data_IF_675677983274
#
_entry.id   IF_675677983274
#
_cell.length_a   1.000
_cell.length_b   1.000
_cell.length_c   1.000
_cell.angle_alpha   90.00
_cell.angle_beta   90.00
_cell.angle_gamma   90.00
#
_symmetry.space_group_name_H-M   'P 1'
#
loop_
_entity.id
_entity.type
_entity.pdbx_description
1 polymer ?
#
# COMPACT_ATOMS: atom_id res chain seq x y z
N UNK A 1 28.51 2.53 19.56
CA UNK A 1 27.81 3.53 18.44
C UNK A 1 27.54 2.58 17.14
N UNK A 2 26.16 2.68 17.09
CA UNK A 2 26.10 1.73 15.32
C UNK A 2 25.91 2.64 14.74
N UNK A 3 27.11 1.93 14.00
CA UNK A 3 27.08 2.72 12.32
C UNK A 3 25.79 3.08 11.68
N UNK A 4 25.57 4.06 11.68
CA UNK A 4 23.91 4.79 11.10
C UNK A 4 24.54 4.00 9.77
N UNK A 5 24.04 2.72 9.13
CA UNK A 5 23.91 2.53 7.93
C UNK A 5 23.48 3.52 6.78
N UNK A 6 24.28 3.82 5.45
CA UNK A 6 23.81 4.95 4.74
C UNK A 6 22.63 4.13 3.99
N UNK A 7 21.42 4.14 4.79
CA UNK A 7 19.91 3.56 4.22
C UNK A 7 19.40 4.39 2.74
N UNK A 8 19.92 5.37 2.20
CA UNK A 8 19.25 6.77 1.76
C UNK A 8 19.36 6.23 0.42
N UNK A 9 20.01 5.17 -0.19
CA UNK A 9 20.42 5.07 -2.02
C UNK A 9 20.05 3.25 -1.81
N UNK A 10 19.68 2.77 -0.96
CA UNK A 10 19.34 1.04 -1.27
C UNK A 10 17.95 1.24 -1.63
N UNK A 11 17.54 1.03 -2.97
CA UNK A 11 16.63 0.33 -4.01
C UNK A 11 15.31 -0.68 -3.26
N UNK A 12 16.07 -1.22 -2.14
CA UNK A 12 14.84 -2.53 -1.65
C UNK A 12 14.84 -2.10 -0.48
N UNK A 13 13.43 -1.82 -0.45
CA UNK A 13 12.67 -0.51 0.47
C UNK A 13 12.25 -2.18 1.82
N UNK A 14 12.41 -2.85 1.78
CA UNK A 14 12.03 -4.02 2.66
C UNK A 14 10.61 -4.32 2.55
N UNK A 15 9.66 -4.29 4.01
CA UNK A 15 8.25 -4.62 3.96
C UNK A 15 7.50 -3.41 3.16
N UNK A 16 8.14 -2.12 3.36
CA UNK A 16 7.09 -1.21 2.57
C UNK A 16 6.73 -1.32 0.97
N UNK A 17 6.05 -0.51 1.22
CA UNK A 17 5.12 -0.64 -0.82
C UNK A 17 5.93 0.48 -1.39
N UNK A 18 6.53 0.26 -2.47
CA UNK A 18 6.84 1.25 -3.24
C UNK A 18 6.23 2.71 -3.64
N UNK A 19 6.45 3.75 -3.68
CA UNK A 19 5.64 4.82 -3.81
C UNK A 19 6.17 5.59 -4.85
N UNK A 20 5.52 6.78 -5.21
CA UNK A 20 6.03 7.74 -6.46
C UNK A 20 7.35 7.96 -7.25
N UNK A 21 7.66 8.31 -5.78
CA UNK A 21 9.79 8.91 -5.78
C UNK A 21 9.98 7.56 -5.83
N UNK A 22 9.91 5.81 -6.23
CA UNK A 22 10.52 4.75 -6.27
C UNK A 22 10.34 4.55 -8.00
N UNK A 23 9.26 5.58 -8.91
CA UNK A 23 8.90 5.04 -9.83
C UNK A 23 10.12 4.42 -10.95
N UNK A 24 11.46 4.93 -10.92
CA UNK A 24 12.73 4.88 -11.52
C UNK A 24 13.08 3.33 -11.18
N UNK A 25 12.68 2.78 -10.06
CA UNK A 25 13.40 1.66 -9.71
C UNK A 25 11.97 -0.08 -9.69
N UNK A 26 10.97 0.52 -10.38
CA UNK A 26 9.70 -0.04 -10.01
C UNK A 26 9.35 -0.46 -11.69
N UNK A 27 10.11 -1.84 -11.68
CA UNK A 27 10.27 -2.44 -13.07
C UNK A 27 9.56 -3.81 -12.98
N UNK A 28 9.21 -4.53 -14.60
CA UNK A 28 8.26 -5.34 -14.65
C UNK A 28 7.35 -5.38 -14.47
N UNK A 29 6.30 -4.35 -14.55
CA UNK A 29 5.24 -3.89 -14.34
C UNK A 29 4.47 -3.16 -15.83
N UNK A 30 5.54 -2.98 -16.42
CA UNK A 30 4.79 -1.94 -17.56
C UNK A 30 3.72 -1.82 -17.75
N UNK A 31 3.81 -3.11 -18.62
CA UNK A 31 2.74 -3.65 -19.22
C UNK A 31 1.66 -4.01 -18.71
N UNK A 32 1.43 -4.48 -17.39
CA UNK A 32 0.19 -4.67 -16.61
C UNK A 32 0.10 -3.35 -16.18
N UNK A 33 0.89 -1.85 -16.03
CA UNK A 33 0.11 -0.59 -16.00
C UNK A 33 -0.39 -0.44 -17.42
N UNK A 34 0.12 -0.62 -17.89
CA UNK A 34 -0.64 0.10 -19.66
C UNK A 34 -2.04 -0.14 -19.78
N UNK A 35 -2.18 -1.82 -19.33
CA UNK A 35 -3.88 -2.65 -19.22
C UNK A 35 -4.42 -1.73 -18.05
N UNK A 36 -3.95 -1.76 -16.91
CA UNK A 36 -5.33 -1.38 -15.93
C UNK A 36 -5.48 0.41 -16.61
N UNK A 37 -4.48 0.88 -16.66
CA UNK A 37 -4.55 2.46 -17.52
C UNK A 37 -5.77 2.58 -18.66
N UNK A 38 -5.74 1.11 -18.91
CA UNK A 38 -6.75 1.39 -20.74
C UNK A 38 -8.40 1.10 -19.56
N UNK A 39 -8.28 0.19 -19.18
CA UNK A 39 -9.47 0.11 -17.81
C UNK A 39 -9.91 1.64 -17.45
N UNK A 40 -9.17 2.06 -16.57
CA UNK A 40 -9.86 3.55 -15.81
C UNK A 40 -10.42 4.27 -16.93
N UNK A 41 -9.56 4.54 -17.68
CA UNK A 41 -9.51 5.30 -19.35
C UNK A 41 -11.31 5.25 -19.49
N UNK A 42 -11.31 4.11 -19.82
CA UNK A 42 -12.61 3.72 -20.22
C UNK A 42 -14.31 3.61 -19.02
N UNK A 43 -13.90 3.54 -17.72
CA UNK A 43 -14.50 3.12 -16.88
C UNK A 43 -14.71 4.43 -15.74
N UNK A 44 -13.69 4.70 -15.76
CA UNK A 44 -13.27 6.08 -14.82
C UNK A 44 -13.14 5.30 -13.27
N UNK A 45 -13.18 3.97 -13.53
CA UNK A 45 -12.94 3.19 -12.16
C UNK A 45 -12.12 2.13 -12.25
N UNK A 46 -11.78 1.69 -11.41
CA UNK A 46 -10.54 0.18 -11.47
C UNK A 46 -10.55 -0.29 -10.16
N UNK A 47 -10.77 -1.73 -9.96
CA UNK A 47 -10.80 -2.15 -9.22
C UNK A 47 -9.31 -3.43 -9.17
N UNK A 48 -8.82 -3.59 -8.58
CA UNK A 48 -7.18 -4.45 -8.38
C UNK A 48 -7.27 -5.61 -7.64
N UNK A 49 -7.09 -6.72 -7.88
CA UNK A 49 -7.41 -7.32 -7.00
C UNK A 49 -6.23 -8.46 -7.32
N UNK A 50 -6.03 -9.23 -6.57
CA UNK A 50 -4.52 -10.17 -6.01
C UNK A 50 -4.52 -10.55 -4.97
N UNK A 51 -3.43 -11.45 -4.67
CA UNK A 51 -3.23 -12.22 -3.61
C UNK A 51 -2.87 -11.24 -2.23
N UNK A 52 -2.15 -11.73 -1.03
CA UNK A 52 -1.91 -10.93 -0.11
C UNK A 52 -0.31 -10.54 -0.92
N UNK A 53 0.12 -9.74 -0.22
CA UNK A 53 1.86 -9.64 -0.94
C UNK A 53 1.95 -9.51 -2.53
N UNK A 54 1.17 -9.59 -3.38
CA UNK A 54 1.35 -9.39 -4.31
C UNK A 54 1.76 -7.96 -5.22
N UNK A 55 1.80 -7.09 -4.05
CA UNK A 55 2.60 -5.86 -4.82
C UNK A 55 1.19 -5.29 -5.21
N UNK A 56 -0.03 -5.18 -4.53
CA UNK A 56 -1.13 -4.26 -4.95
C UNK A 56 -0.71 -2.51 -4.88
N UNK A 57 -0.41 -2.04 -3.89
CA UNK A 57 0.26 -0.96 -3.28
C UNK A 57 0.97 -0.58 -3.90
N UNK A 58 2.09 -1.25 -4.20
CA UNK A 58 3.52 -0.73 -5.15
C UNK A 58 2.94 -0.79 -6.51
N UNK A 59 2.03 -1.42 -7.03
CA UNK A 59 1.84 -1.67 -8.24
C UNK A 59 0.36 0.27 -8.50
N UNK A 60 0.03 0.20 -7.51
CA UNK A 60 -0.90 1.88 -7.43
C UNK A 60 0.04 2.65 -7.47
N UNK A 61 1.09 3.16 -6.55
CA UNK A 61 1.97 3.98 -5.82
C UNK A 61 3.23 3.99 -6.79
N UNK A 62 3.89 3.59 -6.91
CA UNK A 62 4.87 3.30 -8.10
C UNK A 62 4.55 3.45 -9.64
N UNK A 63 3.53 2.61 -9.95
CA UNK A 63 2.92 2.29 -11.29
C UNK A 63 1.94 3.22 -11.60
N UNK A 64 1.00 3.31 -11.22
CA UNK A 64 0.00 3.51 -11.94
C UNK A 64 -0.26 5.30 -11.98
N UNK A 65 0.03 5.47 -10.15
CA UNK A 65 -0.17 6.95 -10.03
C UNK A 65 1.20 7.83 -10.71
N UNK A 66 2.23 7.56 -11.32
CA UNK A 66 2.97 8.37 -11.73
C UNK A 66 2.70 8.75 -13.22
N UNK A 67 2.80 7.25 -13.50
CA UNK A 67 1.70 7.51 -14.92
C UNK A 67 0.23 8.38 -15.39
N UNK A 68 -0.28 8.06 -13.88
CA UNK A 68 -1.04 9.35 -14.13
C UNK A 68 -1.11 10.40 -13.87
N UNK A 69 -0.32 11.16 -13.15
CA UNK A 69 0.22 12.14 -12.73
C UNK A 69 0.91 13.04 -14.10
N UNK A 70 1.35 12.11 -15.18
CA UNK A 70 2.22 12.45 -15.98
C UNK A 70 1.47 13.04 -17.38
N UNK A 71 -0.13 12.32 -17.52
CA UNK A 71 -1.11 12.24 -18.25
C UNK A 71 -1.19 10.92 -19.04
N UNK A 72 -2.19 10.13 -19.46
CA UNK A 72 -2.49 9.51 -20.26
C UNK A 72 -3.52 8.99 -21.14
N UNK A 73 -3.29 8.97 -22.65
CA UNK A 73 -3.92 9.28 -23.77
C UNK A 73 -5.51 8.98 -23.69
N UNK A 74 -6.53 10.07 -23.61
CA UNK A 74 -7.75 10.11 -23.58
C UNK A 74 -8.56 10.62 -22.60
N UNK A 75 -7.55 10.82 -21.73
CA UNK A 75 -8.51 12.00 -20.61
C UNK A 75 -8.40 13.50 -20.73
N UNK A 76 -8.89 14.37 -21.36
CA UNK A 76 -8.93 15.69 -21.05
C UNK A 76 -7.92 16.11 -19.73
N UNK A 77 -6.65 16.84 -20.05
CA UNK A 77 -6.24 17.10 -19.15
C UNK A 77 -5.15 16.87 -18.19
N UNK A 78 -3.85 17.53 -18.50
CA UNK A 78 -2.46 16.58 -17.38
C UNK A 78 -2.72 16.98 -15.62
N UNK A 79 -3.53 17.86 -15.23
CA UNK A 79 -3.70 17.86 -14.44
C UNK A 79 -4.80 17.11 -13.25
N UNK A 80 -4.21 16.34 -12.40
CA UNK A 80 -4.99 15.48 -10.86
C UNK A 80 -4.31 15.85 -9.89
N UNK A 81 -5.59 16.22 -9.06
CA UNK A 81 -5.65 15.99 -7.87
C UNK A 81 -5.95 14.38 -6.87
N UNK A 82 -5.16 13.94 -6.67
CA UNK A 82 -4.98 12.60 -5.77
C UNK A 82 -4.83 12.47 -4.12
N UNK A 83 -5.83 11.70 -4.26
CA UNK A 83 -5.95 11.46 -2.78
C UNK A 83 -6.28 9.96 -2.22
N UNK A 84 -5.21 9.56 -1.62
CA UNK A 84 -4.76 8.05 -1.22
C UNK A 84 -4.94 7.47 0.20
N UNK A 85 -6.10 6.77 0.31
CA UNK A 85 -6.12 6.76 2.16
C UNK A 85 -6.63 4.77 2.14
N UNK A 86 -6.10 4.49 2.98
CA UNK A 86 -7.08 2.82 3.50
C UNK A 86 -8.31 2.91 4.67
N UNK A 87 -9.31 2.23 4.30
CA UNK A 87 -10.51 2.72 4.92
C UNK A 87 -10.40 2.18 6.28
N UNK A 88 -9.68 1.20 6.73
CA UNK A 88 -9.24 0.97 8.19
C UNK A 88 -11.15 0.39 8.47
N UNK A 89 -11.23 0.58 9.96
CA UNK A 89 -11.98 0.57 10.66
C UNK A 89 -13.18 1.94 10.68
N UNK A 90 -12.50 2.71 10.29
CA UNK A 90 -13.32 4.02 9.86
C UNK A 90 -13.63 4.65 8.75
N UNK A 91 -14.36 4.40 8.21
CA UNK A 91 -13.96 4.41 6.50
C UNK A 91 -14.03 5.89 5.66
N UNK A 92 -15.35 6.47 6.09
CA UNK A 92 -15.66 7.51 6.36
C UNK A 92 -14.76 9.11 6.72
N UNK A 93 -14.79 8.46 7.96
CA UNK A 93 -13.27 9.23 8.89
C UNK A 93 -12.24 9.54 8.12
N UNK A 94 -11.53 7.91 7.86
CA UNK A 94 -10.31 8.08 7.02
C UNK A 94 -10.11 8.61 5.65
N UNK A 95 -11.41 8.81 4.83
CA UNK A 95 -11.66 9.07 3.99
C UNK A 95 -11.44 11.15 3.56
N UNK A 96 -12.61 11.44 4.83
CA UNK A 96 -12.14 13.01 5.29
C UNK A 96 -11.05 13.56 5.51
N UNK A 97 -10.09 12.91 6.33
CA UNK A 97 -8.86 13.05 6.65
C UNK A 97 -8.26 13.12 5.43
N UNK A 98 -7.85 11.97 4.45
CA UNK A 98 -7.43 11.99 3.41
C UNK A 98 -7.86 13.57 2.58
N UNK A 99 -8.95 13.83 2.36
CA UNK A 99 -9.37 14.79 1.77
C UNK A 99 -8.97 16.04 2.29
N UNK A 100 -8.85 16.11 3.99
CA UNK A 100 -8.50 17.47 4.16
C UNK A 100 -6.89 17.82 4.12
N UNK A 101 -6.17 16.30 3.83
CA UNK A 101 -4.70 16.38 4.16
C UNK A 101 -3.91 16.52 2.75
N UNK A 102 -4.65 15.52 1.75
CA UNK A 102 -3.51 15.02 0.67
C UNK A 102 -4.48 15.67 -0.15
N UNK A 103 -6.24 16.25 -0.53
CA UNK A 103 -6.70 16.35 -1.38
C UNK A 103 -6.37 17.63 -2.19
N UNK A 104 -5.86 18.86 -1.59
CA UNK A 104 -5.63 20.22 -2.11
C UNK A 104 -7.12 20.61 -2.85
N UNK A 105 -8.25 20.23 -1.72
CA UNK A 105 -9.73 20.34 -1.81
C UNK A 105 -9.84 21.44 -0.79
N UNK A 106 -9.93 22.84 -1.65
CA UNK A 106 -10.05 23.67 -0.63
C UNK A 106 -11.50 24.07 -1.28
N UNK A 107 -11.99 24.58 -0.57
CA UNK A 107 -13.39 25.12 -0.27
C UNK A 107 -13.50 26.43 -1.06
N UNK A 108 -14.30 27.12 -2.23
CA UNK A 108 -13.55 28.48 -3.09
C UNK A 108 -14.29 29.74 -1.70
N UNK A 109 -14.63 29.71 -0.61
CA UNK A 109 -14.52 30.41 0.25
C UNK A 109 -13.02 30.82 1.01
N UNK A 110 -12.61 31.61 0.29
CA UNK A 110 -10.95 32.18 0.84
C UNK A 110 -11.24 32.40 2.91
N UNK A 111 -12.22 32.78 3.15
CA UNK A 111 -12.60 32.94 4.85
C UNK A 111 -12.04 31.97 5.60
N UNK A 112 -12.36 30.50 5.30
CA UNK A 112 -12.54 29.66 5.72
C UNK A 112 -11.31 28.21 5.30
N UNK A 113 -10.56 27.96 6.35
CA UNK A 113 -9.83 26.73 5.96
C UNK A 113 -10.76 25.76 5.93
N UNK A 114 -11.10 24.87 4.82
CA UNK A 114 -11.68 23.79 5.02
C UNK A 114 -11.08 22.80 5.61
N UNK A 115 -11.88 22.22 7.05
CA UNK A 115 -11.33 21.34 7.78
C UNK A 115 -12.07 19.72 7.51
N UNK A 116 -11.62 18.62 7.99
CA UNK A 116 -11.80 17.53 8.35
C UNK A 116 -13.59 17.69 8.95
N UNK A 117 -13.81 18.35 9.67
CA UNK A 117 -15.42 18.07 10.21
C UNK A 117 -16.13 18.94 9.18
N UNK A 118 -15.73 19.91 8.63
CA UNK A 118 -16.58 20.26 7.17
C UNK A 118 -16.53 18.94 5.85
N UNK A 119 -15.86 18.47 5.44
CA UNK A 119 -16.41 17.14 5.12
C UNK A 119 -17.12 15.98 5.67
N UNK A 120 -16.27 15.63 7.06
CA UNK A 120 -17.79 14.80 7.75
C UNK A 120 -18.67 15.05 8.04
N UNK A 121 -19.26 16.88 7.87
CA UNK A 121 -20.58 16.91 7.93
C UNK A 121 -21.52 17.27 6.71
N UNK A 122 -20.68 17.26 5.50
CA UNK A 122 -21.09 17.29 4.12
C UNK A 122 -21.58 15.43 3.85
N UNK A 123 -20.81 14.72 4.01
CA UNK A 123 -20.91 13.55 4.04
C UNK A 123 -21.45 13.19 4.53
N UNK A 124 -21.89 13.08 5.83
CA UNK A 124 -23.08 12.74 6.65
C UNK A 124 -24.59 13.41 6.42
N UNK A 125 -24.34 14.49 6.11
CA UNK A 125 -25.78 15.69 5.52
C UNK A 125 -26.36 14.94 4.03
N UNK A 126 -25.65 14.61 2.96
CA UNK A 126 -25.53 14.37 1.64
C UNK A 126 -25.54 12.84 1.09
N UNK A 127 -25.09 12.37 2.38
CA UNK A 127 -25.15 10.69 2.33
C UNK A 127 -24.67 10.49 0.95
N UNK A 128 -24.88 9.52 -0.02
CA UNK A 128 -24.59 9.00 -1.14
C UNK A 128 -23.73 9.86 -2.22
N UNK A 129 -24.27 11.14 -2.25
CA UNK A 129 -23.67 12.28 -2.87
C UNK A 129 -22.90 13.22 -2.25
N UNK A 130 -22.47 13.07 -1.21
CA UNK A 130 -21.46 13.89 -0.16
C UNK A 130 -20.37 14.47 -1.21
N UNK A 131 -19.74 13.22 -1.55
CA UNK A 131 -18.08 13.25 -2.43
C UNK A 131 -18.29 14.21 -3.44
N UNK A 132 -19.51 14.08 -4.44
CA UNK A 132 -20.41 15.23 -5.71
C UNK A 132 -20.23 16.30 -5.06
N UNK A 133 -21.00 16.36 -3.89
CA UNK A 133 -20.91 18.07 -3.16
C UNK A 133 -19.65 18.50 -2.89
N UNK A 134 -18.88 18.10 -2.11
CA UNK A 134 -17.39 18.53 -2.02
C UNK A 134 -16.80 18.99 -3.15
N UNK A 135 -17.02 18.00 -4.39
CA UNK A 135 -15.98 18.40 -5.51
C UNK A 135 -16.42 19.11 -5.92
N UNK A 136 -17.80 19.72 -6.22
CA UNK A 136 -18.28 21.11 -6.68
C UNK A 136 -18.26 21.97 -6.45
N UNK A 137 -18.16 22.01 -4.76
CA UNK A 137 -17.71 23.25 -4.17
C UNK A 137 -16.16 23.95 -3.80
N UNK A 138 -15.30 22.59 -4.72
CA UNK A 138 -14.03 22.82 -4.70
C UNK A 138 -13.42 23.89 -5.68
N UNK A 139 -12.12 24.11 -5.19
CA UNK A 139 -11.27 25.29 -6.00
C UNK A 139 -10.70 24.82 -7.44
N UNK A 140 -10.63 23.06 -7.27
CA UNK A 140 -10.35 22.29 -8.55
C UNK A 140 -11.59 22.00 -9.51
N UNK A 141 -12.54 22.05 -8.92
CA UNK A 141 -13.52 22.05 -10.02
C UNK A 141 -13.64 22.44 -11.13
N UNK A 142 -13.62 20.99 -12.32
CA UNK A 142 -13.69 21.25 -14.02
C UNK A 142 -12.09 22.00 -14.35
N UNK A 143 -11.16 21.93 -13.58
CA UNK A 143 -9.68 22.88 -13.18
C UNK A 143 -8.88 21.33 -13.69
N UNK A 144 -9.21 20.40 -12.63
CA UNK A 144 -8.30 18.89 -12.63
C UNK A 144 -9.59 17.75 -12.57
N UNK A 145 -8.45 16.61 -12.83
CA UNK A 145 -9.45 15.27 -12.52
C UNK A 145 -8.83 14.35 -11.30
N UNK A 146 -9.80 14.31 -10.57
CA UNK A 146 -9.98 13.91 -9.15
C UNK A 146 -9.85 12.02 -9.33
N UNK A 147 -8.86 11.90 -8.46
CA UNK A 147 -8.38 10.56 -8.17
C UNK A 147 -8.78 10.53 -6.92
N UNK A 148 -9.16 9.34 -6.05
CA UNK A 148 -9.74 8.53 -5.29
C UNK A 148 -8.83 7.36 -4.97
N UNK A 149 -7.81 6.90 -4.44
CA UNK A 149 -7.32 5.52 -4.53
C UNK A 149 -7.67 5.34 -2.85
N UNK A 150 -8.36 3.71 -2.54
CA UNK A 150 -8.98 2.99 -1.89
C UNK A 150 -7.84 2.03 -1.48
N UNK A 151 -6.95 2.00 -0.90
CA UNK A 151 -5.79 0.90 -0.83
C UNK A 151 -6.24 0.07 0.14
N UNK A 152 -5.99 -1.10 0.05
CA UNK A 152 -6.24 -2.24 1.23
C UNK A 152 -7.66 -2.11 2.03
N UNK A 153 -8.75 -2.48 0.73
CA UNK A 153 -10.06 -2.36 1.15
C UNK A 153 -10.64 -3.49 2.07
N UNK A 154 -10.03 -4.74 2.20
CA UNK A 154 -9.99 -5.79 2.49
C UNK A 154 -10.03 -5.46 4.36
N UNK A 155 -9.19 -4.04 4.53
CA UNK A 155 -9.60 -3.60 6.17
C UNK A 155 -10.79 -3.55 6.74
N UNK A 156 -11.45 -3.14 5.67
CA UNK A 156 -12.90 -3.38 6.66
C UNK A 156 -13.27 -4.69 7.28
N UNK A 157 -12.66 -5.45 6.43
CA UNK A 157 -13.32 -7.47 6.47
C UNK A 157 -12.62 -7.77 7.75
N UNK A 158 -10.94 -7.04 8.17
CA UNK A 158 -10.07 -8.11 8.86
C UNK A 158 -10.55 -7.78 10.36
N UNK A 159 -11.60 -6.83 10.66
CA UNK A 159 -11.53 -6.93 12.31
C UNK A 159 -12.93 -6.41 12.25
N UNK A 160 -13.66 -7.91 12.41
CA UNK A 160 -15.14 -7.69 12.27
C UNK A 160 -15.92 -7.46 13.61
N UNK A 161 -15.16 -7.62 14.32
CA UNK A 161 -15.56 -8.18 16.21
C UNK A 161 -15.68 -6.51 16.53
N UNK A 162 -15.00 -5.48 16.29
CA UNK A 162 -14.48 -4.41 16.49
C UNK A 162 -15.63 -3.51 16.06
N UNK A 163 -16.34 -3.65 14.77
CA UNK A 163 -17.71 -2.71 14.34
C UNK A 163 -18.72 -2.98 15.54
N UNK A 164 -19.08 -1.68 16.10
CA UNK A 164 -20.17 -1.49 16.28
C UNK A 164 -21.57 -1.29 15.60
N UNK A 165 -22.63 -1.39 16.14
CA UNK A 165 -23.39 -1.63 14.85
C UNK A 165 -23.80 -0.47 14.03
N UNK A 166 -23.30 0.91 14.14
CA UNK A 166 -23.31 2.35 13.48
C UNK A 166 -21.75 1.82 11.96
N UNK A 167 -21.44 1.10 12.39
CA UNK A 167 -20.06 0.87 11.52
C UNK A 167 -20.64 0.42 10.03
N UNK A 168 -21.74 -0.98 9.92
CA UNK A 168 -22.27 -1.30 9.12
C UNK A 168 -22.82 -0.05 8.17
N UNK A 169 -23.29 0.97 8.55
CA UNK A 169 -23.74 2.07 8.00
C UNK A 169 -22.86 2.76 6.97
N UNK A 170 -21.50 2.83 7.61
CA UNK A 170 -20.13 3.89 7.00
C UNK A 170 -19.59 2.39 6.17
N UNK A 171 -19.70 1.25 6.09
CA UNK A 171 -19.42 0.81 4.84
C UNK A 171 -19.94 0.89 3.78
N UNK A 172 -21.46 0.54 4.14
CA UNK A 172 -22.53 0.73 3.16
C UNK A 172 -22.31 2.30 2.44
N UNK A 173 -22.41 3.56 3.32
CA UNK A 173 -22.25 4.60 2.70
C UNK A 173 -20.64 4.78 1.58
N UNK A 174 -19.99 4.59 2.07
CA UNK A 174 -18.55 4.45 1.27
C UNK A 174 -18.69 4.28 -0.32
N UNK A 175 -19.60 2.71 -0.09
CA UNK A 175 -19.70 1.95 -1.36
C UNK A 175 -21.06 2.73 -2.59
N UNK A 176 -21.67 3.21 -1.64
CA UNK A 176 -22.85 4.26 -1.88
C UNK A 176 -22.04 5.69 -3.07
N UNK A 177 -21.31 6.18 -1.79
CA UNK A 177 -20.60 7.67 -2.30
C UNK A 177 -19.71 7.16 -3.46
N UNK A 178 -18.87 5.69 -3.88
CA UNK A 178 -18.48 5.58 -4.56
C UNK A 178 -19.41 5.28 -6.00
N UNK A 179 -20.45 4.58 -5.93
CA UNK A 179 -21.16 3.87 -6.80
C UNK A 179 -22.05 5.04 -7.50
N UNK A 180 -22.46 6.06 -6.62
CA UNK A 180 -23.15 7.29 -7.39
C UNK A 180 -22.11 8.08 -7.76
N UNK A 181 -21.24 8.47 -7.26
CA UNK A 181 -19.92 9.38 -7.99
C UNK A 181 -20.20 8.94 -8.89
N UNK A 182 -19.96 7.49 -9.40
CA UNK A 182 -19.42 7.12 -10.83
C UNK A 182 -20.67 7.15 -11.97
N UNK A 183 -21.86 7.54 -10.92
CA UNK A 183 -23.21 8.04 -12.53
C UNK A 183 -22.52 9.16 -13.17
N UNK A 184 -21.76 11.03 -12.36
CA UNK A 184 -21.43 11.82 -12.92
C UNK A 184 -20.60 11.69 -13.72
N UNK A 185 -20.66 10.87 -14.78
CA UNK A 185 -19.44 10.62 -15.71
C UNK A 185 -18.22 11.79 -16.17
N UNK A 186 -19.29 13.39 -16.32
CA UNK A 186 -18.58 14.59 -16.97
C UNK A 186 -17.84 15.10 -15.54
N UNK A 187 -18.12 14.72 -13.95
CA UNK A 187 -17.14 15.62 -13.42
C UNK A 187 -15.47 15.40 -13.44
N UNK A 188 -15.19 14.04 -14.00
CA UNK A 188 -13.90 13.80 -14.03
C UNK A 188 -13.24 13.33 -12.75
N UNK A 189 -13.61 12.50 -11.95
CA UNK A 189 -13.77 12.18 -10.73
C UNK A 189 -13.66 10.26 -11.14
N UNK A 190 -12.68 10.20 -10.77
CA UNK A 190 -12.12 8.50 -10.67
C UNK A 190 -11.43 7.72 -9.43
N UNK A 191 -11.55 6.37 -9.43
CA UNK A 191 -11.62 5.63 -8.18
C UNK A 191 -10.93 4.53 -8.95
N UNK A 192 -9.96 4.75 -7.96
CA UNK A 192 -8.40 2.94 -7.71
C UNK A 192 -8.87 2.51 -6.92
N UNK A 193 -9.62 1.49 -6.55
CA UNK A 193 -9.78 0.29 -5.25
C UNK A 193 -8.34 -0.90 -5.45
N UNK A 194 -8.00 -1.44 -4.27
CA UNK A 194 -7.54 -2.45 -4.07
C UNK A 194 -7.92 -3.69 -3.26
N UNK A 195 -8.08 -4.60 -3.34
CA UNK A 195 -8.68 -5.90 -2.70
C UNK A 195 -8.41 -6.62 -2.86
N UNK A 196 -7.76 -8.16 -1.81
CA UNK A 196 -7.27 -9.28 -2.16
C UNK A 196 -8.24 -9.94 -2.50
N UNK A 197 -8.14 -11.20 -3.20
CA UNK A 197 -8.67 -12.34 -3.79
C UNK A 197 -9.75 -12.76 -2.83
N UNK A 198 -9.77 -13.14 -2.11
CA UNK A 198 -10.15 -13.91 -0.87
C UNK A 198 -11.81 -12.83 -0.10
N UNK A 199 -11.32 -11.47 -0.17
CA UNK A 199 -12.60 -10.43 -0.18
C UNK A 199 -13.15 -9.61 -1.00
N UNK A 200 -13.01 -9.98 -2.59
CA UNK A 200 -13.37 -9.52 -3.29
C UNK A 200 -15.11 -10.12 -3.26
N UNK A 201 -15.20 -11.03 -3.32
CA UNK A 201 -17.03 -11.42 -2.93
C UNK A 201 -17.53 -10.69 -2.75
N UNK A 202 -17.07 -9.86 -1.40
CA UNK A 202 -17.47 -9.40 -0.30
C UNK A 202 -18.41 -8.02 -1.43
N UNK A 203 -17.46 -7.52 -2.53
CA UNK A 203 -17.85 -6.23 -2.91
C UNK A 203 -19.21 -6.86 -3.98
N UNK A 204 -19.12 -7.64 -4.31
CA UNK A 204 -20.66 -8.16 -5.24
C UNK A 204 -21.62 -8.22 -5.02
N UNK A 205 -22.09 -8.26 -3.54
CA UNK A 205 -22.93 -7.77 -1.98
C UNK A 205 -23.59 -6.70 -2.91
N UNK A 206 -23.20 -5.31 -3.25
CA UNK A 206 -23.85 -4.07 -3.79
C UNK A 206 -23.97 -4.21 -4.97
N UNK A 207 -25.27 -4.19 -5.76
CA UNK A 207 -25.69 -4.12 -6.93
C UNK A 207 -25.23 -3.44 -7.92
N UNK A 208 -24.91 -2.30 -7.56
CA UNK A 208 -24.57 -1.11 -8.16
C UNK A 208 -22.94 -0.98 -8.49
N UNK A 209 -22.44 -1.43 -7.22
CA UNK A 209 -21.19 -1.92 -7.78
C UNK A 209 -20.39 -3.20 -8.27
N UNK A 210 -21.16 -4.26 -8.12
CA UNK A 210 -21.10 -5.16 -9.22
C UNK A 210 -21.01 -5.46 -10.46
N UNK A 211 -21.92 -4.49 -10.90
CA UNK A 211 -22.44 -4.08 -12.49
C UNK A 211 -20.90 -3.41 -12.94
N UNK A 212 -20.35 -2.49 -11.68
CA UNK A 212 -19.14 -1.57 -12.46
C UNK A 212 -18.50 -2.44 -12.74
N UNK A 213 -18.13 -3.21 -11.70
CA UNK A 213 -16.66 -4.34 -11.03
C UNK A 213 -16.46 -5.45 -12.17
N UNK A 214 -17.77 -5.44 -13.20
CA UNK A 214 -17.46 -6.90 -13.98
C UNK A 214 -16.53 -6.26 -15.12
N UNK A 215 -16.82 -4.95 -15.43
CA UNK A 215 -15.92 -4.53 -16.49
C UNK A 215 -14.71 -3.90 -16.13
N UNK A 216 -14.33 -3.88 -14.57
CA UNK A 216 -13.34 -2.58 -14.27
C UNK A 216 -12.17 -3.46 -13.51
N UNK A 217 -12.16 -4.27 -13.74
CA UNK A 217 -11.38 -5.31 -12.62
C UNK A 217 -10.20 -5.75 -13.47
N UNK A 218 -8.97 -5.45 -12.66
CA UNK A 218 -7.75 -6.08 -13.16
C UNK A 218 -6.87 -7.14 -12.26
N UNK A 219 -6.77 -8.16 -11.94
CA UNK A 219 -6.09 -8.85 -11.50
C UNK A 219 -4.87 -8.91 -11.62
N UNK A 220 -4.46 -8.62 -10.44
CA UNK A 220 -2.09 -8.14 -10.36
C UNK A 220 -2.21 -9.55 -9.95
N UNK A 221 -1.69 -10.56 -11.04
CA UNK A 221 -0.60 -11.78 -11.02
C UNK A 221 0.56 -11.66 -9.83
N UNK A 222 0.61 -12.18 -8.91
CA UNK A 222 2.09 -12.29 -8.70
C UNK A 222 3.23 -12.28 -9.52
N UNK A 223 4.31 -11.86 -9.32
CA UNK A 223 5.80 -11.57 -10.12
C UNK A 223 6.15 -13.42 -10.51
N UNK A 224 6.23 -13.20 -11.68
CA UNK A 224 7.23 -14.57 -11.79
C UNK A 224 8.85 -14.58 -11.13
N UNK A 225 9.38 -15.69 -11.60
CA UNK A 225 10.76 -16.15 -11.84
C UNK A 225 11.41 -15.05 -12.91
N UNK A 226 10.69 -14.97 -14.03
CA UNK A 226 11.36 -14.16 -14.90
C UNK A 226 11.34 -12.74 -14.43
N UNK A 227 10.36 -11.85 -14.25
CA UNK A 227 9.87 -11.18 -14.14
C UNK A 227 11.24 -10.41 -12.36
N UNK A 228 11.59 -11.09 -11.16
CA UNK A 228 12.36 -11.22 -10.62
C UNK A 228 13.76 -11.20 -10.99
N UNK A 229 13.88 -11.77 -11.87
CA UNK A 229 15.63 -11.93 -12.28
C UNK A 229 15.45 -10.28 -12.95
N UNK A 230 14.62 -10.17 -14.07
CA UNK A 230 14.58 -8.82 -14.70
C UNK A 230 14.82 -7.83 -13.39
N UNK A 231 14.29 -7.56 -12.46
CA UNK A 231 14.09 -6.55 -11.40
C UNK A 231 15.23 -6.59 -10.98
N UNK A 232 16.11 -7.68 -10.41
CA UNK A 232 17.27 -7.90 -9.92
C UNK A 232 18.41 -7.40 -11.00
N UNK A 233 18.73 -7.76 -11.91
CA UNK A 233 19.39 -7.52 -12.83
C UNK A 233 19.28 -6.32 -13.03
N UNK A 234 18.32 -5.44 -14.01
CA UNK A 234 18.07 -4.47 -13.87
C UNK A 234 18.59 -3.18 -12.60
N UNK A 235 18.35 -3.42 -10.81
CA UNK A 235 18.27 -2.95 -9.65
C UNK A 235 19.77 -2.61 -9.87
N UNK A 236 20.77 -4.13 -9.60
CA UNK A 236 21.82 -4.01 -9.12
C UNK A 236 22.98 -3.29 -10.38
N UNK A 237 22.80 -3.85 -11.68
CA UNK A 237 23.31 -3.37 -12.93
C UNK A 237 23.19 -1.73 -12.73
N UNK A 238 22.51 -1.07 -12.27
CA UNK A 238 22.15 0.12 -12.70
C UNK A 238 23.57 0.79 -11.30
N UNK A 239 23.89 0.02 -10.39
CA UNK A 239 25.06 0.44 -9.50
C UNK A 239 26.13 -0.26 -9.99
N UNK A 240 26.49 -0.78 -11.07
CA UNK A 240 27.56 -1.47 -11.59
C UNK A 240 27.89 -3.01 -10.80
N UNK A 241 26.81 -3.64 -10.06
CA UNK A 241 26.96 -4.75 -9.61
C UNK A 241 26.84 -6.01 -10.60
N UNK A 242 27.67 -6.79 -10.69
CA UNK A 242 27.47 -8.09 -11.96
C UNK A 242 27.22 -9.06 -10.78
N UNK A 243 26.79 -9.92 -11.29
CA UNK A 243 26.26 -11.06 -11.08
C UNK A 243 27.15 -12.74 -11.52
N UNK A 244 27.58 -13.74 -10.40
CA UNK A 244 28.38 -14.55 -10.98
C UNK A 244 26.54 -15.56 -11.59
N UNK A 245 27.57 -16.17 -13.13
CA UNK A 245 26.32 -16.79 -13.62
C UNK A 245 25.59 -18.41 -12.60
N UNK A 246 26.01 -18.61 -11.74
CA UNK A 246 25.70 -19.39 -10.78
C UNK A 246 24.92 -19.16 -9.77
N UNK A 247 24.73 -17.93 -9.41
CA UNK A 247 24.18 -16.79 -8.61
C UNK A 247 22.45 -16.90 -9.01
N UNK A 248 22.21 -16.74 -10.27
CA UNK A 248 21.12 -16.80 -10.97
C UNK A 248 19.96 -18.45 -11.18
N UNK A 249 21.23 -19.37 -10.73
CA UNK A 249 20.70 -20.94 -10.70
C UNK A 249 19.94 -21.21 -9.38
N UNK A 250 20.76 -20.36 -8.38
CA UNK A 250 20.62 -20.22 -6.89
C UNK A 250 19.40 -19.72 -6.68
N UNK A 251 19.02 -18.68 -7.25
CA UNK A 251 17.74 -17.46 -6.96
C UNK A 251 16.60 -18.44 -7.62
N UNK A 252 16.70 -19.13 -8.33
CA UNK A 252 15.79 -20.01 -9.14
C UNK A 252 15.25 -21.30 -8.30
N UNK A 253 16.17 -21.52 -8.06
CA UNK A 253 16.01 -22.85 -6.81
C UNK A 253 15.29 -22.16 -5.78
N UNK A 254 15.76 -20.70 -5.23
CA UNK A 254 15.10 -20.26 -3.63
C UNK A 254 13.95 -19.59 -4.03
N UNK A 255 13.26 -19.31 -5.39
CA UNK A 255 11.67 -19.00 -5.76
C UNK A 255 11.54 -20.11 -5.86
N UNK A 256 11.77 -21.01 -6.25
CA UNK A 256 10.73 -22.33 -6.92
C UNK A 256 10.33 -22.97 -5.80
N UNK A 257 11.19 -23.00 -4.79
CA UNK A 257 11.22 -23.90 -3.19
C UNK A 257 10.22 -23.07 -2.73
N UNK A 258 10.05 -21.47 -2.38
CA UNK A 258 9.38 -21.06 -1.44
C UNK A 258 8.00 -20.84 -2.62
N UNK A 259 6.86 -21.51 -2.21
CA UNK A 259 5.65 -21.96 -2.89
C UNK A 259 4.85 -20.69 -3.95
N UNK A 260 5.48 -20.49 -4.95
CA UNK A 260 5.46 -19.71 -5.51
C UNK A 260 4.91 -18.09 -5.40
N UNK A 261 4.31 -17.57 -4.60
CA UNK A 261 4.42 -16.42 -4.28
C UNK A 261 5.47 -15.20 -3.50
N UNK A 262 5.46 -14.56 -4.31
CA UNK A 262 6.47 -13.97 -4.02
C UNK A 262 6.48 -13.09 -2.46
N UNK A 263 7.15 -14.18 -1.38
CA UNK A 263 7.30 -13.66 0.03
C UNK A 263 7.79 -12.18 0.46
N UNK A 264 7.14 -11.26 0.83
CA UNK A 264 8.01 -10.00 1.24
C UNK A 264 9.23 -10.21 2.10
N UNK A 265 9.76 -11.84 2.29
CA UNK A 265 10.79 -11.37 2.63
C UNK A 265 11.94 -11.37 1.41
N UNK A 266 11.77 -11.85 0.27
CA UNK A 266 12.58 -11.43 -1.10
C UNK A 266 13.05 -9.82 -0.83
N UNK A 267 12.34 -9.15 -0.79
CA UNK A 267 12.30 -7.71 -0.33
C UNK A 267 13.63 -7.31 0.33
N UNK A 268 13.55 -8.19 1.61
CA UNK A 268 14.42 -8.05 2.73
C UNK A 268 15.79 -8.84 2.58
N UNK A 269 15.69 -10.03 1.88
CA UNK A 269 16.53 -10.47 0.95
C UNK A 269 17.53 -9.70 0.39
N UNK A 270 17.21 -9.05 -0.83
CA UNK A 270 17.93 -8.64 -1.62
C UNK A 270 18.07 -7.01 -1.19
N UNK A 271 17.45 -6.48 0.35
CA UNK A 271 18.18 -5.31 0.81
C UNK A 271 18.99 -5.15 0.95
N UNK A 272 18.99 -6.68 2.07
CA UNK A 272 20.46 -7.12 2.40
C UNK A 272 21.89 -7.52 1.50
N UNK A 273 21.29 -8.14 0.85
CA UNK A 273 22.39 -8.68 -0.16
C UNK A 273 22.88 -7.09 -1.20
N UNK A 274 22.19 -6.36 -1.67
CA UNK A 274 22.62 -4.90 -2.06
C UNK A 274 23.31 -4.11 -1.00
N UNK A 275 23.07 -4.30 -0.01
CA UNK A 275 23.83 -3.94 1.69
C UNK A 275 25.43 -4.21 1.84
N UNK A 276 25.52 -5.59 1.54
CA UNK A 276 26.98 -6.37 1.08
C UNK A 276 27.43 -6.19 0.40
N UNK A 277 27.01 -5.92 -1.11
CA UNK A 277 27.48 -5.92 -2.29
C UNK A 277 28.17 -3.96 -1.80
N UNK A 278 27.03 -2.85 -1.71
CA UNK A 278 27.71 -1.87 -1.84
C UNK A 278 28.50 -1.67 -0.63
N UNK A 279 28.94 -2.30 0.31
CA UNK A 279 30.04 -2.61 1.63
C UNK A 279 31.08 -2.82 0.65
N UNK A 280 31.33 -3.54 -0.37
CA UNK A 280 32.55 -3.90 -1.18
C UNK A 280 32.52 -3.10 -2.07
N UNK A 281 32.01 -2.35 -2.85
CA UNK A 281 32.36 -0.85 -4.12
C UNK A 281 33.16 -0.16 -3.51
N UNK A 282 33.62 -0.04 -2.35
CA UNK A 282 35.13 1.51 -1.72
C UNK A 282 36.08 0.06 -2.06
N UNK A 283 35.86 -1.26 -2.89
CA UNK A 283 37.21 -2.10 -2.53
C UNK A 283 37.39 -2.19 -3.95
N UNK A 284 36.17 -2.50 -4.92
CA UNK A 284 36.48 -3.14 -6.10
C UNK A 284 35.21 -3.47 -6.74
N UNK A 285 34.86 -3.33 -8.20
CA UNK A 285 33.61 -3.67 -8.78
C UNK A 285 32.57 -4.13 -7.85
N UNK A 286 31.36 -4.26 -7.56
CA UNK A 286 30.77 -4.98 -6.75
C UNK A 286 30.38 -6.55 -7.32
N UNK A 287 30.71 -7.43 -6.78
CA UNK A 287 29.90 -8.86 -7.25
C UNK A 287 29.63 -9.59 -6.60
N UNK A 288 28.33 -10.08 -7.03
CA UNK A 288 27.44 -11.34 -6.34
C UNK A 288 27.85 -12.73 -6.34
N UNK A 289 28.04 -13.70 -5.58
CA UNK A 289 28.76 -14.36 -5.90
C UNK A 289 27.73 -15.40 -5.00
N UNK A 290 28.23 -16.71 -4.83
CA UNK A 290 27.21 -18.25 -4.07
C UNK A 290 27.50 -17.71 -2.13
N UNK A 291 28.65 -17.04 -1.91
CA UNK A 291 28.92 -16.89 -0.32
C UNK A 291 28.33 -15.76 0.33
N UNK A 292 28.15 -14.71 -0.61
CA UNK A 292 27.18 -13.52 -0.19
C UNK A 292 25.69 -14.07 0.17
N UNK A 293 25.18 -14.74 -0.60
CA UNK A 293 24.17 -15.10 -0.70
C UNK A 293 23.93 -16.04 0.56
N UNK A 294 25.14 -17.02 1.34
CA UNK A 294 25.33 -17.89 1.86
C UNK A 294 25.13 -17.15 3.52
N UNK A 295 25.89 -15.77 3.23
CA UNK A 295 26.00 -14.78 4.36
C UNK A 295 24.32 -14.42 4.91
N UNK A 296 23.59 -14.63 4.09
CA UNK A 296 22.33 -13.72 4.34
C UNK A 296 21.55 -14.87 5.34
N UNK A 297 21.47 -15.96 4.93
CA UNK A 297 20.57 -17.54 5.50
C UNK A 297 19.52 -17.10 4.80
N UNK A 298 18.86 -18.21 5.17
CA UNK A 298 17.54 -18.35 4.67
C UNK A 298 16.40 -17.56 4.69
N UNK A 299 15.55 -17.12 3.48
CA UNK A 299 14.54 -16.45 3.09
C UNK A 299 13.48 -16.31 3.88
N UNK A 300 12.69 -17.30 4.37
CA UNK A 300 12.17 -18.31 5.23
C UNK A 300 11.98 -17.23 6.71
N UNK A 301 13.14 -17.27 6.95
CA UNK A 301 14.00 -17.23 8.03
C UNK A 301 14.55 -15.53 8.81
N UNK A 302 14.59 -14.84 7.44
CA UNK A 302 14.94 -13.28 7.58
C UNK A 302 14.06 -12.23 8.09
N UNK A 303 13.16 -12.77 8.70
CA UNK A 303 12.22 -11.84 9.49
C UNK A 303 12.77 -11.86 10.64
N UNK A 304 12.62 -13.43 11.06
CA UNK A 304 13.05 -13.91 12.28
C UNK A 304 14.10 -13.53 12.86
N UNK A 305 15.72 -13.55 12.06
CA UNK A 305 16.31 -13.36 12.47
C UNK A 305 16.34 -11.40 12.47
N UNK A 306 15.74 -10.88 11.99
CA UNK A 306 15.45 -9.63 12.07
C UNK A 306 15.27 -9.29 13.22
N UNK A 307 13.97 -9.58 13.73
CA UNK A 307 13.07 -9.36 14.75
C UNK A 307 13.68 -9.27 16.00
N UNK A 308 14.98 -11.11 15.96
CA UNK A 308 15.84 -11.31 17.44
C UNK A 308 16.83 -10.20 17.10
N UNK A 309 17.53 -9.86 16.39
CA UNK A 309 18.62 -8.60 16.28
C UNK A 309 17.78 -7.54 16.64
N UNK A 310 16.90 -7.02 16.58
CA UNK A 310 16.35 -5.63 16.75
C UNK A 310 15.92 -5.83 17.99
N UNK A 311 15.38 -6.97 18.87
CA UNK A 311 15.18 -7.09 20.41
C UNK A 311 16.44 -7.70 21.13
N UNK A 312 17.18 -7.82 20.67
CA UNK A 312 18.85 -8.39 21.28
C UNK A 312 19.35 -6.80 21.26
N UNK A 313 19.37 -6.14 19.99
CA UNK A 313 19.86 -4.52 20.22
C UNK A 313 18.90 -3.49 21.46
N UNK A 314 18.18 -3.85 21.78
CA UNK A 314 17.51 -3.05 22.62
C UNK A 314 17.53 -3.06 24.17
N UNK A 315 17.36 -2.27 25.19
CA UNK A 315 18.07 -1.83 26.19
C UNK A 315 16.61 -2.59 26.92
N UNK A 316 16.84 -3.11 28.23
CA UNK A 316 15.97 -3.79 29.60
C UNK A 316 14.87 -3.25 29.43
N UNK A 317 14.57 -1.48 29.32
CA UNK A 317 13.23 -0.87 29.74
C UNK A 317 12.46 -1.19 27.87
N UNK A 318 13.38 -1.01 26.55
CA UNK A 318 13.17 -1.01 25.42
C UNK A 318 12.79 -2.44 25.31
N UNK A 319 12.94 -3.37 25.55
CA UNK A 319 11.84 -4.64 25.40
C UNK A 319 11.41 -5.09 26.19
N UNK A 320 11.00 -4.43 27.46
CA UNK A 320 9.86 -4.27 28.38
C UNK A 320 8.67 -3.46 27.75
N UNK A 321 8.72 -2.41 26.96
CA UNK A 321 7.87 -1.65 26.35
C UNK A 321 7.38 -2.57 25.50
N UNK A 322 8.79 -3.17 24.20
CA UNK A 322 7.95 -3.83 23.32
C UNK A 322 7.16 -5.12 23.40
N UNK A 323 7.71 -5.81 25.01
CA UNK A 323 6.90 -7.03 25.02
C UNK A 323 5.00 -6.39 25.40
N UNK A 324 5.15 -5.33 25.89
CA UNK A 324 4.18 -5.19 26.59
C UNK A 324 3.20 -4.53 25.36
N UNK A 325 3.45 -3.69 24.52
CA UNK A 325 3.25 -3.35 23.05
C UNK A 325 2.73 -4.30 22.23
N UNK A 326 3.47 -5.86 22.39
CA UNK A 326 3.01 -7.02 21.62
C UNK A 326 1.56 -7.75 22.46
N UNK A 327 2.17 -8.27 23.63
CA UNK A 327 0.66 -8.26 24.28
C UNK A 327 -0.65 -7.32 24.70
N UNK A 328 -0.66 -6.51 24.23
CA UNK A 328 -1.61 -5.52 24.19
C UNK A 328 -2.62 -5.90 22.85
N UNK A 329 -2.17 -6.37 21.71
CA UNK A 329 -2.54 -6.69 20.55
C UNK A 329 -3.13 -8.53 20.54
N UNK A 330 -2.57 -9.07 21.62
CA UNK A 330 -2.82 -10.56 22.04
C UNK A 330 -4.40 -10.56 23.20
N UNK A 331 -5.31 -11.02 22.52
CA UNK A 331 -6.59 -11.54 23.47
C UNK A 331 -6.38 -12.60 23.51
N UNK A 332 -6.46 -13.64 25.11
CA UNK A 332 -6.56 -14.61 25.27
C UNK A 332 -7.97 -15.28 26.38
N UNK A 333 -8.44 -14.92 24.87
CA UNK A 333 -10.43 -15.99 25.12
C UNK A 333 -9.77 -17.28 25.35
N UNK A 334 -10.78 -17.76 26.31
CA UNK A 334 -10.35 -19.04 26.72
C UNK A 334 -10.34 -20.25 25.69
N UNK A 335 -10.63 -20.00 24.54
CA UNK A 335 -10.68 -20.95 23.36
C UNK A 335 -9.80 -20.72 22.01
N UNK A 336 -9.48 -19.32 21.62
CA UNK A 336 -8.36 -19.36 20.89
C UNK A 336 -7.44 -18.50 20.64
N UNK A 337 -6.13 -17.80 20.60
CA UNK A 337 -5.68 -17.06 20.52
C UNK A 337 -5.66 -16.05 19.28
N UNK A 338 -6.03 -14.95 19.81
CA UNK A 338 -6.86 -14.34 18.28
C UNK A 338 -5.36 -12.91 18.64
N UNK A 339 -5.59 -12.15 17.17
CA UNK A 339 -4.61 -10.97 16.74
C UNK A 339 -5.82 -9.91 17.25
N UNK A 340 -5.67 -8.86 18.16
CA UNK A 340 -7.30 -7.99 17.67
C UNK A 340 -6.56 -6.62 17.57
N UNK A 341 -7.09 -5.73 16.53
CA UNK A 341 -6.92 -4.56 16.38
C UNK A 341 -6.87 -3.70 17.89
N UNK A 342 -5.82 -2.40 18.18
CA UNK A 342 -6.41 -1.96 19.45
C UNK A 342 -6.40 -0.59 19.66
N UNK A 343 -7.23 0.38 20.09
CA UNK A 343 -7.13 1.98 19.81
C UNK A 343 -5.72 2.42 20.78
N UNK A 344 -5.61 3.37 20.03
CA UNK A 344 -4.15 3.83 20.62
C UNK A 344 -4.26 4.28 22.01
N UNK A 345 -5.93 5.11 22.53
CA UNK A 345 -6.11 5.07 23.85
C UNK A 345 -5.95 4.01 24.79
N UNK A 346 -6.51 2.55 24.48
CA UNK A 346 -6.12 1.46 24.87
C UNK A 346 -5.21 0.95 24.89
N UNK A 347 -4.10 1.27 23.94
CA UNK A 347 -2.19 0.35 24.23
C UNK A 347 -1.79 1.35 24.88
N UNK A 348 -2.10 2.39 24.89
CA UNK A 348 -1.59 3.86 26.02
C UNK A 348 -1.55 3.38 27.67
N UNK A 349 -2.97 3.16 27.74
CA UNK A 349 -3.74 2.64 29.23
C UNK A 349 -2.57 1.68 29.87
N UNK A 350 -2.73 0.26 28.42
CA UNK A 350 -2.57 -0.65 28.57
C UNK A 350 -1.15 -0.89 29.13
N UNK A 351 -0.23 -0.34 28.37
CA UNK A 351 1.31 -0.42 28.66
C UNK A 351 2.08 0.36 29.20
N UNK A 352 1.08 1.31 29.68
CA UNK A 352 1.91 2.40 31.14
C UNK A 352 2.71 3.30 29.80
N UNK A 353 2.95 3.16 28.72
CA UNK A 353 4.20 3.55 27.67
C UNK A 353 4.11 5.12 27.60
N UNK A 354 5.20 6.33 27.28
CA UNK A 354 4.92 7.50 27.15
C UNK A 354 5.14 7.41 25.74
N UNK A 355 4.03 8.84 25.33
CA UNK A 355 3.75 9.46 23.78
C UNK A 355 5.14 9.38 23.15
N UNK A 356 5.85 9.64 23.95
CA UNK A 356 7.40 9.64 23.07
C UNK A 356 7.49 8.10 22.04
N UNK A 357 7.42 6.91 22.58
CA UNK A 357 7.36 5.79 22.82
C UNK A 357 6.00 4.73 21.65
N UNK A 358 5.23 5.27 21.48
CA UNK A 358 3.96 4.98 20.56
C UNK A 358 4.01 6.05 19.72
#
# INVERSE_FOLDING_TARGET
>A
MAKKSNTKNNPFISLNSYKDNNKSIFYSREKQVEDALSIIQSSSFLAITGDVASGKSSFINAGLIPRIKNGFNGINGNQWSIVNFRPGISPIENLCHALSSDGNLYISDKSKTTDYNDYLTTIREKNSIGLVEIYRNCEIFSKKNFLIVIDQLEDLYNFPDLFDYNESDDEDLLFDLVSKTLKFKDLGIYFIISIDTGNYKKLSSYDDLSKILSSSQFILHPLNYNDLKEIIKKTFNAKNIQFDSEVMDQFNVLVNETDNSLNPNFQLFFKKLYDICLSDLNQQNGYVNSEKIDQIGDVDEIISVELENFYSSLDEKGKLILEKFFRSFINFDKKNIGYYYQEYSYIKNYTDIDDEYL
#
